data_IF_158891807858
#
_entry.id   IF_158891807858
#
_cell.length_a   1.000
_cell.length_b   1.000
_cell.length_c   1.000
_cell.angle_alpha   90.00
_cell.angle_beta   90.00
_cell.angle_gamma   90.00
#
_symmetry.space_group_name_H-M   'P 1'
#
loop_
_entity.id
_entity.type
_entity.pdbx_description
1 polymer ?
#
# COMPACT_ATOMS: atom_id res chain seq x y z
N UNK A 1 -18.62 8.25 -89.77
CA UNK A 1 -20.39 8.11 -90.06
C UNK A 1 -20.09 6.54 -89.94
N UNK A 2 -21.25 6.31 -89.19
CA UNK A 2 -22.36 5.24 -88.99
C UNK A 2 -21.72 3.86 -88.49
N UNK A 3 -21.56 2.80 -87.95
CA UNK A 3 -22.94 2.12 -87.05
C UNK A 3 -22.71 1.88 -85.73
N UNK A 4 -23.82 1.15 -85.22
CA UNK A 4 -23.36 0.47 -84.15
C UNK A 4 -24.40 -0.96 -83.95
N UNK A 5 -23.92 -1.80 -83.46
CA UNK A 5 -24.56 -2.88 -82.65
C UNK A 5 -23.78 -3.04 -81.41
N UNK A 6 -24.76 -3.09 -80.11
CA UNK A 6 -25.44 -4.15 -79.19
C UNK A 6 -24.61 -5.80 -79.15
N UNK A 7 -25.24 -5.97 -78.12
CA UNK A 7 -26.01 -5.72 -76.94
C UNK A 7 -25.40 -6.46 -75.78
N UNK A 8 -26.04 -6.25 -73.83
CA UNK A 8 -26.25 -7.30 -72.89
C UNK A 8 -24.94 -7.94 -72.59
N UNK A 9 -24.74 -8.38 -71.36
CA UNK A 9 -24.91 -8.26 -69.83
C UNK A 9 -24.30 -8.38 -68.77
N UNK A 10 -24.59 -8.51 -67.59
CA UNK A 10 -25.96 -9.18 -66.76
C UNK A 10 -25.47 -7.98 -65.59
N UNK A 11 -26.07 -7.76 -64.37
CA UNK A 11 -26.06 -7.06 -63.09
C UNK A 11 -25.99 -7.89 -61.70
N UNK A 12 -25.39 -7.65 -61.08
CA UNK A 12 -25.42 -8.63 -60.03
C UNK A 12 -24.43 -7.74 -58.71
N UNK A 13 -25.61 -7.40 -58.02
CA UNK A 13 -25.30 -6.30 -56.76
C UNK A 13 -25.03 -7.23 -55.03
N UNK A 14 -23.55 -6.99 -54.74
CA UNK A 14 -23.35 -7.86 -53.79
C UNK A 14 -23.73 -7.25 -52.31
N UNK A 15 -24.60 -7.39 -51.25
CA UNK A 15 -24.69 -6.89 -50.25
C UNK A 15 -23.81 -7.89 -49.32
N UNK A 16 -22.58 -7.56 -48.77
CA UNK A 16 -22.12 -8.07 -47.68
C UNK A 16 -22.69 -7.54 -46.62
N UNK A 17 -23.10 -8.75 -45.67
CA UNK A 17 -23.42 -8.99 -44.39
C UNK A 17 -21.47 -8.90 -43.55
N UNK A 18 -21.45 -7.82 -42.80
CA UNK A 18 -20.36 -7.97 -42.29
C UNK A 18 -20.92 -8.19 -40.61
N UNK A 19 -20.53 -9.49 -40.62
CA UNK A 19 -20.38 -10.77 -39.36
C UNK A 19 -19.04 -9.48 -38.34
N UNK A 20 -19.16 -9.41 -37.83
CA UNK A 20 -17.85 -8.60 -36.72
C UNK A 20 -17.70 -10.23 -35.69
N UNK A 21 -16.41 -10.66 -36.62
CA UNK A 21 -15.83 -12.08 -35.67
C UNK A 21 -15.26 -11.23 -34.51
N UNK A 22 -15.55 -11.82 -33.31
CA UNK A 22 -14.65 -11.07 -32.12
C UNK A 22 -12.68 -11.42 -31.97
N UNK A 23 -12.50 -10.99 -32.52
CA UNK A 23 -10.75 -11.66 -32.60
C UNK A 23 -10.03 -11.66 -31.00
N UNK A 24 -10.07 -13.25 -31.10
CA UNK A 24 -10.09 -13.59 -29.48
C UNK A 24 -8.05 -12.99 -29.42
N UNK A 25 -7.53 -11.82 -29.70
CA UNK A 25 -5.91 -11.15 -30.10
C UNK A 25 -6.07 -10.14 -28.97
N UNK A 26 -7.08 -9.93 -28.47
CA UNK A 26 -6.81 -8.26 -27.55
C UNK A 26 -5.82 -8.84 -27.04
N UNK A 27 -5.05 -7.75 -26.26
CA UNK A 27 -3.78 -7.57 -25.58
C UNK A 27 -4.24 -8.13 -24.03
N UNK A 28 -3.91 -9.49 -23.28
CA UNK A 28 -4.19 -9.54 -22.34
C UNK A 28 -3.84 -8.33 -21.33
N UNK A 29 -4.49 -7.40 -20.71
CA UNK A 29 -4.27 -6.43 -19.86
C UNK A 29 -3.67 -6.97 -18.43
N UNK A 30 -2.06 -7.11 -18.61
CA UNK A 30 -1.35 -7.50 -17.34
C UNK A 30 -1.36 -6.24 -16.22
N UNK A 31 -1.92 -7.07 -15.31
CA UNK A 31 -1.96 -6.18 -13.62
C UNK A 31 -0.47 -5.80 -13.58
N UNK A 32 -0.32 -4.30 -13.07
CA UNK A 32 0.95 -4.27 -12.89
C UNK A 32 0.43 -3.38 -11.35
N UNK A 33 1.73 -3.35 -10.63
CA UNK A 33 1.87 -2.64 -9.69
C UNK A 33 1.70 -1.37 -9.04
N UNK A 34 2.15 -0.87 -9.97
CA UNK A 34 1.16 0.92 -10.21
C UNK A 34 0.13 1.30 -10.42
N UNK A 35 -0.66 0.16 -10.86
CA UNK A 35 -2.65 0.07 -11.12
C UNK A 35 -3.05 -0.22 -9.83
N UNK A 36 -2.55 -0.33 -9.12
CA UNK A 36 -2.86 -1.21 -7.51
C UNK A 36 -2.56 -1.17 -6.38
N UNK A 37 -1.24 -0.21 -6.41
CA UNK A 37 -0.55 0.71 -5.74
C UNK A 37 -1.61 1.90 -5.21
N UNK A 38 -2.30 1.48 -4.07
CA UNK A 38 -2.90 3.37 -3.17
C UNK A 38 -3.54 2.46 -2.04
N UNK A 39 -4.43 3.09 -1.27
CA UNK A 39 -5.41 2.71 -0.09
C UNK A 39 -6.28 2.11 -0.59
N UNK A 40 -6.97 0.93 -0.39
CA UNK A 40 -8.94 0.62 -0.93
C UNK A 40 -9.32 0.61 0.28
N UNK A 41 -10.70 1.61 0.58
CA UNK A 41 -11.04 1.60 1.66
C UNK A 41 -12.53 0.35 1.11
N UNK A 42 -12.52 -0.94 1.96
CA UNK A 42 -13.39 -1.78 1.58
C UNK A 42 -15.09 -1.26 1.83
N UNK A 43 -15.70 -1.16 0.95
CA UNK A 43 -17.04 -0.78 1.00
C UNK A 43 -18.81 -2.13 1.29
N UNK A 44 -18.49 -3.20 1.02
CA UNK A 44 -18.74 -4.45 0.94
C UNK A 44 -18.75 -5.07 2.17
N UNK A 45 -17.97 -5.36 2.60
CA UNK A 45 -17.37 -6.71 4.13
C UNK A 45 -17.55 -5.73 5.27
N UNK A 46 -18.11 -6.94 6.21
CA UNK A 46 -18.35 -6.68 7.60
C UNK A 46 -16.55 -6.77 8.84
N UNK A 47 -16.14 -7.85 7.59
CA UNK A 47 -14.47 -8.13 7.95
C UNK A 47 -13.31 -7.27 7.96
N UNK A 48 -13.53 -6.87 6.66
CA UNK A 48 -11.65 -6.04 6.08
C UNK A 48 -12.28 -4.36 5.88
N UNK A 49 -11.51 -3.57 6.53
CA UNK A 49 -11.76 -2.15 6.81
C UNK A 49 -10.93 -2.05 5.11
N UNK A 50 -9.85 -1.87 5.20
CA UNK A 50 -9.20 -1.43 3.82
C UNK A 50 -7.78 -2.39 3.42
N UNK A 51 -7.29 -2.33 1.96
CA UNK A 51 -6.63 -2.77 1.81
C UNK A 51 -5.73 -1.88 1.08
N UNK A 52 -4.14 -1.78 1.20
CA UNK A 52 -3.37 -0.99 0.97
C UNK A 52 -1.89 -1.50 0.14
N UNK A 53 -1.84 -1.68 -1.10
CA UNK A 53 -0.64 -2.05 -1.63
C UNK A 53 0.33 -0.57 -2.31
N UNK A 54 1.87 -1.13 -2.14
CA UNK A 54 2.62 -0.03 -2.82
C UNK A 54 3.55 -1.09 -3.71
N UNK A 55 4.35 0.32 -4.51
CA UNK A 55 5.24 -0.45 -5.85
C UNK A 55 6.24 -1.10 -5.25
N UNK A 56 6.77 -1.05 -4.38
CA UNK A 56 7.46 -2.13 -3.40
C UNK A 56 7.53 -3.79 -3.45
N UNK A 57 6.34 -3.61 -3.84
CA UNK A 57 5.61 -4.98 -3.72
C UNK A 57 5.09 -5.67 -1.89
N UNK A 58 5.10 -4.62 -1.27
CA UNK A 58 4.47 -4.82 0.24
C UNK A 58 2.92 -4.43 0.12
N UNK A 59 1.94 -5.15 1.22
CA UNK A 59 0.44 -5.09 1.53
C UNK A 59 0.50 -4.83 3.12
N UNK A 60 -0.54 -3.65 3.30
CA UNK A 60 -1.04 -3.72 4.20
C UNK A 60 -2.98 -4.05 4.51
N UNK A 61 -2.99 -5.02 5.42
CA UNK A 61 -4.40 -5.16 5.52
C UNK A 61 -5.29 -4.98 7.06
N UNK A 62 -6.13 -3.60 6.74
CA UNK A 62 -6.70 -3.67 8.37
C UNK A 62 -7.98 -4.43 8.31
N UNK A 63 -8.29 -5.15 9.09
CA UNK A 63 -9.68 -5.92 9.63
C UNK A 63 -10.66 -4.50 10.49
N UNK A 64 -11.61 -5.12 10.63
CA UNK A 64 -12.78 -4.56 11.06
C UNK A 64 -13.09 -5.17 12.63
N UNK A 65 -12.66 -4.32 13.43
CA UNK A 65 -12.94 -4.90 14.85
C UNK A 65 -14.08 -5.82 15.04
N UNK A 66 -13.64 -7.64 15.97
CA UNK A 66 -14.95 -8.27 15.91
C UNK A 66 -15.43 -7.14 17.01
N UNK A 67 -17.12 -7.47 17.35
CA UNK A 67 -17.95 -7.04 17.66
C UNK A 67 -18.16 -7.04 19.90
N UNK A 68 -17.22 -7.95 20.09
CA UNK A 68 -17.23 -9.16 21.24
C UNK A 68 -16.18 -8.31 22.27
N UNK A 69 -15.13 -7.43 21.93
CA UNK A 69 -14.14 -6.99 22.64
C UNK A 69 -14.39 -5.57 22.59
N UNK A 70 -14.83 -5.05 24.08
CA UNK A 70 -14.37 -3.56 24.46
C UNK A 70 -13.45 -2.91 24.43
N UNK A 71 -12.09 -3.07 24.40
CA UNK A 71 -11.63 -2.12 23.90
C UNK A 71 -11.74 -1.68 22.78
N UNK A 72 -11.59 0.01 22.14
CA UNK A 72 -11.37 0.89 21.49
C UNK A 72 -10.41 0.70 20.52
N UNK A 73 -9.19 -0.05 20.90
CA UNK A 73 -8.35 0.22 19.64
C UNK A 73 -7.41 -0.74 19.10
N UNK A 74 -8.63 -2.20 18.89
CA UNK A 74 -8.48 -3.81 18.79
C UNK A 74 -8.89 -3.66 17.60
N UNK A 75 -7.77 -3.01 16.09
CA UNK A 75 -8.13 -3.31 14.49
C UNK A 75 -6.87 -4.09 14.87
N UNK A 76 -6.76 -5.45 14.13
CA UNK A 76 -6.32 -6.36 13.80
C UNK A 76 -5.14 -5.94 12.47
N UNK A 77 -4.27 -5.83 12.18
CA UNK A 77 -3.37 -5.28 11.01
C UNK A 77 -2.52 -6.53 10.41
N UNK A 78 -2.98 -6.60 9.28
CA UNK A 78 -1.57 -7.73 8.81
C UNK A 78 -0.58 -7.24 7.82
N UNK A 79 0.53 -7.55 8.04
CA UNK A 79 1.27 -6.82 6.90
C UNK A 79 2.21 -8.05 6.13
N UNK A 80 2.93 -7.73 5.16
CA UNK A 80 3.62 -8.70 4.33
C UNK A 80 3.54 -8.36 2.83
N UNK A 81 4.56 -9.57 2.39
CA UNK A 81 4.83 -8.86 0.80
C UNK A 81 3.63 -9.60 -0.26
N UNK A 82 3.53 -8.87 -1.60
CA UNK A 82 2.68 -9.54 -2.49
C UNK A 82 3.39 -9.80 -3.93
N UNK A 83 3.08 -10.90 -4.74
CA UNK A 83 3.43 -10.76 -5.92
C UNK A 83 2.48 -11.20 -7.16
N UNK A 84 2.60 -10.42 -8.36
CA UNK A 84 1.56 -10.30 -8.90
C UNK A 84 1.96 -11.16 -10.43
N UNK A 85 0.75 -12.52 -10.26
CA UNK A 85 0.86 -13.72 -11.01
C UNK A 85 0.29 -13.30 -12.70
N UNK A 86 -0.03 -14.01 -13.51
CA UNK A 86 -0.84 -13.99 -14.52
C UNK A 86 -2.06 -13.49 -14.46
N UNK A 87 -3.22 -13.62 -15.17
CA UNK A 87 -4.70 -13.15 -14.96
C UNK A 87 -5.08 -12.34 -13.89
N UNK A 88 -4.42 -11.54 -13.96
CA UNK A 88 -4.69 -10.76 -12.27
C UNK A 88 -4.67 -10.91 -10.83
N UNK A 89 -4.01 -12.27 -10.86
CA UNK A 89 -4.14 -13.00 -10.13
C UNK A 89 -2.71 -12.24 -9.07
N UNK A 90 -3.11 -11.62 -7.30
CA UNK A 90 -2.14 -11.71 -6.35
C UNK A 90 -2.10 -11.99 -5.66
N UNK A 91 -0.67 -12.90 -5.20
CA UNK A 91 -0.31 -13.56 -3.86
C UNK A 91 -0.15 -13.08 -2.72
N UNK A 92 -1.07 -13.08 -1.80
CA UNK A 92 -0.49 -11.96 -0.43
C UNK A 92 -0.07 -13.72 0.52
N UNK A 93 1.32 -13.26 0.67
CA UNK A 93 2.02 -14.12 1.26
C UNK A 93 1.55 -14.22 3.14
N UNK A 94 1.41 -15.21 3.65
CA UNK A 94 0.99 -15.48 4.97
C UNK A 94 -0.77 -15.33 5.11
N UNK A 95 -1.45 -14.79 4.26
CA UNK A 95 -3.11 -14.46 3.89
C UNK A 95 -3.66 -15.04 2.71
N UNK A 96 -3.20 -14.87 1.59
CA UNK A 96 -3.98 -15.99 0.71
C UNK A 96 -4.22 -14.98 -1.05
N UNK A 97 -4.55 -15.37 -1.84
CA UNK A 97 -4.70 -14.63 -3.19
C UNK A 97 -6.09 -14.19 -3.64
N UNK A 98 -5.63 -12.75 -4.08
CA UNK A 98 -6.33 -12.22 -4.79
C UNK A 98 -6.56 -12.45 -6.33
N UNK A 99 -7.56 -12.48 -6.61
CA UNK A 99 -7.94 -11.98 -7.86
C UNK A 99 -8.80 -10.99 -8.57
N UNK A 100 -8.22 -9.94 -9.11
CA UNK A 100 -8.83 -8.72 -9.68
C UNK A 100 -9.77 -8.45 -10.87
N UNK A 101 -10.79 -8.17 -10.48
CA UNK A 101 -11.68 -8.54 -11.52
C UNK A 101 -12.27 -7.34 -12.25
N UNK A 102 -12.36 -5.82 -11.91
CA UNK A 102 -12.36 -4.91 -12.20
C UNK A 102 -11.12 -3.91 -11.65
N UNK A 103 -10.74 -2.67 -12.59
CA UNK A 103 -9.68 -2.23 -11.58
C UNK A 103 -9.74 -0.48 -12.48
N UNK A 104 -9.99 0.56 -11.89
CA UNK A 104 -10.10 1.90 -12.07
C UNK A 104 -9.56 2.65 -11.13
N UNK A 105 -9.31 4.33 -12.02
CA UNK A 105 -8.67 5.25 -11.13
C UNK A 105 -9.00 5.33 -9.96
N UNK A 106 -10.02 5.39 -9.62
CA UNK A 106 -10.93 5.35 -8.16
C UNK A 106 -11.45 4.29 -7.72
N UNK A 107 -11.52 3.00 -8.41
CA UNK A 107 -12.35 1.90 -7.04
C UNK A 107 -11.65 0.60 -8.20
N UNK A 108 -11.64 -0.35 -7.36
CA UNK A 108 -11.56 -1.60 -7.49
C UNK A 108 -12.42 -3.23 -7.27
N UNK A 109 -12.59 -4.08 -8.13
CA UNK A 109 -13.21 -5.01 -7.31
C UNK A 109 -12.75 -6.42 -7.16
N UNK A 110 -12.79 -7.16 -6.86
CA UNK A 110 -11.35 -8.41 -6.31
C UNK A 110 -12.12 -9.57 -5.59
N UNK A 111 -11.62 -10.91 -5.61
CA UNK A 111 -12.06 -11.83 -4.58
C UNK A 111 -10.87 -12.16 -3.60
N UNK A 112 -11.11 -12.93 -2.90
CA UNK A 112 -10.23 -12.80 -1.81
C UNK A 112 -10.64 -14.81 -1.71
N UNK A 113 -9.34 -15.67 -1.35
CA UNK A 113 -9.06 -16.76 -1.11
C UNK A 113 -8.06 -16.95 0.13
N UNK A 114 -8.64 -16.50 1.19
CA UNK A 114 -7.75 -16.78 2.35
C UNK A 114 -7.21 -18.20 2.19
N UNK A 115 -5.88 -18.44 2.71
CA UNK A 115 -5.11 -19.53 3.07
C UNK A 115 -5.58 -20.57 4.38
N UNK A 116 -6.27 -19.97 5.14
CA UNK A 116 -7.04 -19.85 6.28
C UNK A 116 -8.57 -21.11 5.81
N UNK A 117 -9.19 -20.81 4.52
CA UNK A 117 -10.32 -21.50 4.28
C UNK A 117 -10.33 -21.18 2.53
N UNK A 118 -9.50 -21.58 1.67
CA UNK A 118 -9.25 -21.47 0.58
C UNK A 118 -10.80 -21.37 -1.01
N UNK A 119 -11.34 -22.48 -0.43
CA UNK A 119 -12.79 -22.64 -0.67
C UNK A 119 -14.33 -21.72 -1.06
N UNK A 120 -13.57 -20.58 0.23
CA UNK A 120 -14.00 -19.85 0.61
C UNK A 120 -13.86 -18.76 -0.28
N UNK A 121 -14.41 -18.20 -1.15
CA UNK A 121 -13.97 -16.94 -2.10
C UNK A 121 -14.85 -16.00 -1.91
N UNK A 122 -14.57 -14.86 -1.53
CA UNK A 122 -14.98 -13.41 -0.44
C UNK A 122 -14.69 -12.25 -1.81
N UNK A 123 -15.70 -11.51 -2.18
CA UNK A 123 -16.11 -10.53 -3.55
C UNK A 123 -15.82 -9.24 -2.83
N UNK A 124 -15.03 -8.11 -3.05
CA UNK A 124 -14.96 -7.28 -2.10
C UNK A 124 -15.01 -5.88 -3.66
N UNK A 125 -15.58 -4.91 -3.43
CA UNK A 125 -15.64 -3.54 -3.54
C UNK A 125 -15.09 -2.48 -3.01
N UNK A 126 -14.01 -1.92 -3.34
CA UNK A 126 -13.21 -0.94 -2.93
C UNK A 126 -12.97 0.55 -3.64
N UNK A 127 -13.00 1.26 -2.64
CA UNK A 127 -12.54 2.65 -3.19
C UNK A 127 -11.14 3.15 -2.71
N UNK A 128 -10.68 4.28 -3.76
CA UNK A 128 -9.46 4.92 -3.65
C UNK A 128 -9.56 5.90 -2.47
N UNK A 129 -8.82 5.18 -1.26
CA UNK A 129 -8.53 6.49 -0.60
C UNK A 129 -7.79 7.50 -0.97
N UNK A 130 -8.31 9.16 -0.87
CA UNK A 130 -7.59 10.53 -1.34
C UNK A 130 -5.84 10.45 -0.73
N UNK A 131 -5.15 10.79 -1.72
CA UNK A 131 -3.52 10.93 -1.65
C UNK A 131 -3.75 12.18 -1.29
N UNK A 132 -2.11 12.70 -1.00
CA UNK A 132 -1.50 13.79 -0.64
C UNK A 132 -0.95 13.77 -2.16
N UNK A 133 -0.39 15.23 -2.44
CA UNK A 133 0.12 15.95 -3.80
C UNK A 133 1.26 14.87 -4.14
N UNK A 134 1.42 14.50 -5.22
CA UNK A 134 2.29 13.73 -5.81
C UNK A 134 3.31 14.26 -6.73
N UNK A 135 4.15 15.04 -5.40
CA UNK A 135 5.23 14.98 -5.72
C UNK A 135 6.93 14.87 -5.72
N UNK A 136 8.37 15.05 -6.36
CA UNK A 136 9.48 13.95 -6.46
C UNK A 136 9.71 13.77 -5.13
N UNK A 137 9.91 14.64 -4.11
CA UNK A 137 9.60 13.71 -2.30
C UNK A 137 8.69 13.05 -2.08
N UNK A 138 7.58 13.00 -2.29
CA UNK A 138 6.30 11.93 -2.20
C UNK A 138 6.65 11.02 -2.30
N UNK A 139 6.89 11.06 -4.19
CA UNK A 139 6.93 9.79 -4.83
C UNK A 139 8.67 8.74 -4.50
N UNK A 140 9.26 9.75 -3.97
CA UNK A 140 10.65 9.12 -3.05
C UNK A 140 10.33 8.49 -1.85
N UNK A 141 9.77 9.43 -0.99
CA UNK A 141 9.61 8.84 0.09
C UNK A 141 8.50 7.76 0.22
N UNK A 142 7.19 7.92 -0.14
CA UNK A 142 6.66 6.62 -0.21
C UNK A 142 6.38 5.38 -0.98
N UNK A 143 7.43 4.59 -0.50
CA UNK A 143 7.63 3.06 -0.46
C UNK A 143 8.31 2.21 1.21
N UNK A 144 8.36 0.97 1.65
CA UNK A 144 9.04 0.47 1.99
C UNK A 144 10.98 0.57 2.55
N UNK A 145 10.95 0.87 3.56
CA UNK A 145 12.15 1.35 3.95
C UNK A 145 12.91 0.80 5.21
N UNK A 146 13.79 -0.27 5.25
CA UNK A 146 14.78 -0.49 5.93
C UNK A 146 15.40 -0.02 6.89
N UNK A 147 15.41 0.16 8.39
CA UNK A 147 16.51 1.16 9.36
C UNK A 147 17.98 -0.03 8.95
N UNK A 148 19.00 0.95 8.98
CA UNK A 148 20.38 0.52 8.55
C UNK A 148 21.11 1.10 9.74
N UNK A 149 20.67 2.18 10.40
CA UNK A 149 21.50 2.86 11.52
C UNK A 149 21.10 3.83 12.05
N UNK A 150 21.54 3.57 13.84
CA UNK A 150 20.93 4.80 14.72
C UNK A 150 21.94 5.36 15.29
N UNK A 151 22.22 6.58 15.04
CA UNK A 151 23.57 7.86 15.96
C UNK A 151 24.83 7.61 15.14
N UNK A 152 24.28 6.67 13.98
CA UNK A 152 26.08 5.74 13.20
C UNK A 152 26.19 4.26 13.64
N UNK A 153 25.58 3.88 14.16
CA UNK A 153 25.43 2.25 14.49
C UNK A 153 24.88 1.18 14.51
N UNK A 154 25.25 0.50 13.82
CA UNK A 154 24.01 -0.72 12.92
C UNK A 154 23.42 -1.40 13.75
N UNK A 155 22.45 -1.47 12.97
CA UNK A 155 20.93 -1.54 13.71
C UNK A 155 20.87 -3.23 14.02
N UNK A 156 21.37 -4.33 13.55
CA UNK A 156 21.06 -5.93 12.87
C UNK A 156 20.82 -6.64 14.21
N UNK A 157 19.59 -7.10 14.21
CA UNK A 157 19.85 -8.02 15.49
C UNK A 157 19.53 -7.22 17.23
N UNK A 158 19.32 -5.93 17.04
CA UNK A 158 18.76 -4.77 17.73
C UNK A 158 17.25 -4.49 17.81
N UNK A 159 16.49 -4.13 18.92
CA UNK A 159 15.39 -3.60 18.84
C UNK A 159 15.11 -2.23 17.58
N UNK A 160 16.41 -2.06 17.54
CA UNK A 160 16.01 -0.94 16.11
C UNK A 160 16.43 -1.35 14.99
N UNK A 161 15.88 -2.88 14.45
CA UNK A 161 16.04 -3.73 13.42
C UNK A 161 14.27 -4.09 12.70
N UNK A 162 13.97 -2.88 12.16
CA UNK A 162 12.97 -2.29 11.51
C UNK A 162 12.41 -1.95 10.27
N UNK A 163 11.58 -2.27 9.88
CA UNK A 163 10.56 -1.72 8.65
C UNK A 163 9.93 -0.28 8.79
N UNK A 164 9.93 0.30 7.85
CA UNK A 164 8.97 1.72 7.38
C UNK A 164 8.63 1.20 6.70
N UNK A 165 6.98 1.69 6.40
CA UNK A 165 6.23 1.72 5.28
C UNK A 165 5.57 3.39 5.00
N UNK A 166 5.91 4.24 4.38
CA UNK A 166 5.13 5.27 3.94
C UNK A 166 3.78 5.07 2.61
N UNK A 167 2.57 5.65 3.03
CA UNK A 167 2.05 5.85 1.36
C UNK A 167 1.73 7.47 1.32
N UNK A 168 1.31 7.90 -0.23
CA UNK A 168 0.50 8.56 -0.37
C UNK A 168 -0.70 9.16 0.25
N UNK A 169 -1.24 8.13 0.40
CA UNK A 169 -2.74 7.98 1.54
C UNK A 169 -2.48 8.21 2.85
N UNK A 170 -1.46 8.78 3.33
CA UNK A 170 -1.21 9.60 4.25
C UNK A 170 -0.64 8.39 5.47
N UNK A 171 -0.55 7.45 5.09
CA UNK A 171 -0.02 6.01 6.15
C UNK A 171 1.04 5.62 6.43
N UNK A 172 1.61 5.89 7.63
CA UNK A 172 2.90 5.68 7.82
C UNK A 172 2.59 3.93 8.88
N UNK A 173 3.71 2.98 8.86
CA UNK A 173 3.76 1.47 9.19
C UNK A 173 4.97 1.63 10.12
N UNK A 174 4.71 0.96 11.27
CA UNK A 174 6.20 0.40 11.70
C UNK A 174 6.36 -1.26 12.27
N UNK A 175 7.47 -1.72 11.39
CA UNK A 175 7.42 -3.52 11.62
C UNK A 175 8.36 -3.88 12.26
N UNK A 176 8.49 -3.94 13.43
CA UNK A 176 10.01 -4.69 14.44
C UNK A 176 10.40 -5.70 13.55
N UNK A 177 11.57 -6.05 13.39
CA UNK A 177 12.03 -7.49 12.75
C UNK A 177 12.50 -8.15 14.46
N UNK A 178 12.80 -7.56 15.45
CA UNK A 178 12.67 -7.84 16.81
C UNK A 178 12.08 -7.11 17.75
N UNK A 179 11.37 -7.98 18.03
CA UNK A 179 10.18 -7.60 18.97
C UNK A 179 10.98 -7.24 20.53
N UNK A 180 11.37 -6.36 21.13
CA UNK A 180 11.13 -5.72 22.31
C UNK A 180 10.07 -5.88 23.09
N UNK A 181 9.99 -6.34 24.56
CA UNK A 181 8.53 -6.60 25.78
C UNK A 181 7.91 -5.07 25.80
N UNK A 182 8.09 -4.09 25.24
CA UNK A 182 7.68 -3.01 25.62
C UNK A 182 7.47 -2.51 23.61
N UNK A 183 8.43 -2.65 22.99
CA UNK A 183 8.10 -1.89 21.89
C UNK A 183 7.26 -2.44 20.70
N UNK A 184 5.55 -2.56 20.77
CA UNK A 184 5.08 -2.49 19.41
C UNK A 184 4.79 -1.86 18.18
N UNK A 185 5.64 -2.15 16.57
CA UNK A 185 5.18 -1.07 15.94
C UNK A 185 3.68 -0.99 15.83
N UNK A 186 3.19 -0.53 14.61
CA UNK A 186 1.95 -0.91 14.27
C UNK A 186 1.41 0.54 13.36
N UNK A 187 0.35 0.47 12.83
CA UNK A 187 -0.13 1.93 11.92
C UNK A 187 -0.51 2.60 12.51
N UNK A 188 -0.38 4.37 11.89
CA UNK A 188 -0.19 5.51 12.17
C UNK A 188 -0.78 5.96 10.88
N UNK A 189 -0.75 7.78 11.34
CA UNK A 189 -0.93 8.50 10.35
C UNK A 189 0.85 9.40 9.92
N UNK A 190 1.05 9.98 8.77
CA UNK A 190 1.68 10.93 8.46
C UNK A 190 1.61 11.76 7.38
N UNK A 191 2.13 13.32 7.08
CA UNK A 191 2.08 14.21 6.24
C UNK A 191 3.28 14.86 6.27
N UNK A 192 3.41 15.43 5.19
CA UNK A 192 4.39 17.31 5.19
C UNK A 192 4.28 17.88 6.32
N UNK A 193 5.03 18.65 6.87
CA UNK A 193 4.13 19.95 7.46
C UNK A 193 3.92 21.25 7.03
N UNK A 194 4.45 21.28 5.55
CA UNK A 194 4.35 22.41 4.73
C UNK A 194 4.59 21.37 3.39
N UNK A 195 4.93 22.83 2.48
CA UNK A 195 4.65 22.79 0.74
C UNK A 195 6.49 22.80 0.56
N UNK A 196 7.42 22.80 1.96
CA UNK A 196 9.12 22.93 1.49
C UNK A 196 9.26 21.11 1.56
N UNK A 197 8.63 20.36 2.21
CA UNK A 197 8.68 18.82 2.48
C UNK A 197 10.20 18.90 2.82
N UNK A 198 10.67 19.27 3.80
CA UNK A 198 12.10 19.12 4.38
C UNK A 198 11.33 18.97 5.68
N UNK A 199 10.18 18.55 6.67
CA UNK A 199 9.87 17.64 7.45
C UNK A 199 8.44 16.89 7.30
N UNK A 200 8.34 15.84 8.17
CA UNK A 200 6.69 15.32 8.28
C UNK A 200 6.69 15.04 9.45
N UNK A 201 4.88 15.32 9.77
CA UNK A 201 4.54 15.30 11.24
C UNK A 201 3.48 13.54 10.83
N UNK A 202 4.12 12.87 12.33
CA UNK A 202 3.28 11.62 11.95
C UNK A 202 2.24 11.41 13.47
N UNK A 203 1.63 10.71 13.33
CA UNK A 203 0.41 10.79 14.88
C UNK A 203 -0.03 9.16 14.85
N UNK A 204 0.30 9.06 16.18
CA UNK A 204 -0.20 7.43 16.70
C UNK A 204 -1.59 7.66 17.19
N UNK A 205 -2.06 8.69 17.15
CA UNK A 205 -3.25 9.04 17.43
C UNK A 205 -4.54 8.60 16.32
N UNK A 206 -5.70 8.33 16.91
CA UNK A 206 -7.23 8.26 15.85
C UNK A 206 -8.37 9.13 16.29
N UNK A 207 -8.39 10.10 15.54
CA UNK A 207 -8.37 10.95 14.48
C UNK A 207 -6.67 10.92 14.92
N UNK A 208 -5.48 11.41 13.73
CA UNK A 208 -4.77 12.24 14.02
C UNK A 208 -4.56 13.52 14.64
N UNK A 209 -3.56 13.66 15.44
CA UNK A 209 -3.13 14.69 16.56
C UNK A 209 -1.98 15.53 15.52
N UNK A 210 -1.99 16.58 14.82
CA UNK A 210 -0.50 17.19 14.57
C UNK A 210 -0.05 18.22 15.19
N UNK A 211 1.01 17.88 15.31
CA UNK A 211 2.37 18.24 16.49
C UNK A 211 3.39 18.80 16.06
N UNK A 212 3.41 20.04 15.65
CA UNK A 212 4.74 20.85 15.07
C UNK A 212 6.00 20.72 15.76
N UNK A 213 6.11 20.66 17.08
CA UNK A 213 7.23 20.13 18.14
C UNK A 213 7.85 18.90 17.84
N UNK A 214 7.47 18.18 17.26
CA UNK A 214 7.37 16.34 17.09
C UNK A 214 7.87 15.87 15.48
N UNK A 215 8.21 17.39 15.14
CA UNK A 215 8.40 17.06 13.38
C UNK A 215 9.32 16.58 12.85
N UNK A 216 9.92 15.36 12.44
CA UNK A 216 11.13 14.89 11.58
C UNK A 216 11.38 15.74 10.58
N UNK A 217 12.80 15.92 11.12
CA UNK A 217 13.35 16.62 9.83
C UNK A 217 13.78 15.91 8.76
N UNK A 218 14.35 15.79 7.34
CA UNK A 218 14.24 15.53 6.41
C UNK A 218 15.72 15.58 5.73
N UNK A 219 17.00 15.10 6.77
CA UNK A 219 18.70 15.17 6.08
C UNK A 219 19.01 14.99 4.80
N UNK A 220 18.13 14.28 4.24
CA UNK A 220 18.51 13.44 2.92
C UNK A 220 17.58 12.86 2.48
N UNK A 221 17.21 12.48 1.13
CA UNK A 221 16.02 11.80 0.56
C UNK A 221 16.53 11.42 -0.56
N UNK A 222 16.90 10.43 -0.74
CA UNK A 222 16.98 10.09 -2.39
C UNK A 222 16.31 8.38 -3.10
N UNK A 223 17.01 8.14 -4.07
CA UNK A 223 16.18 6.70 -4.48
C UNK A 223 16.89 5.57 -3.15
N UNK A 224 17.94 6.22 -2.64
CA UNK A 224 18.74 4.58 -1.90
C UNK A 224 18.83 4.92 -0.67
N UNK A 225 18.46 6.32 -0.29
CA UNK A 225 18.48 6.50 1.36
C UNK A 225 17.67 7.81 1.88
N UNK A 226 17.84 7.77 2.90
CA UNK A 226 16.22 8.00 3.64
C UNK A 226 17.04 8.36 4.66
N UNK A 227 17.68 9.98 5.06
CA UNK A 227 18.19 10.09 6.47
C UNK A 227 17.28 11.19 7.24
N UNK A 228 16.69 10.76 8.60
CA UNK A 228 16.01 11.43 9.38
C UNK A 228 16.66 12.09 10.24
N UNK A 229 16.06 13.03 11.05
CA UNK A 229 16.55 13.50 12.43
C UNK A 229 15.46 14.12 13.21
N UNK A 230 15.03 13.32 14.39
CA UNK A 230 14.34 13.56 15.44
C UNK A 230 14.67 13.97 16.43
N UNK A 231 14.56 15.38 17.32
CA UNK A 231 14.63 16.79 17.91
C UNK A 231 13.86 15.93 19.17
N UNK A 232 14.16 16.04 20.24
CA UNK A 232 13.82 16.03 21.67
C UNK A 232 13.71 16.59 22.86
N UNK A 233 12.98 17.46 22.81
CA UNK A 233 12.68 19.28 24.14
C UNK A 233 13.52 18.11 25.34
N UNK A 234 14.92 18.52 25.80
CA UNK A 234 15.42 18.39 26.83
C UNK A 234 16.29 16.53 26.51
N UNK A 235 16.45 16.05 25.70
CA UNK A 235 16.92 14.83 25.51
C UNK A 235 18.11 14.86 24.65
N UNK A 236 18.26 13.72 24.23
CA UNK A 236 19.34 13.89 22.54
C UNK A 236 19.05 13.65 21.51
N UNK A 237 18.79 14.67 20.32
CA UNK A 237 18.37 14.22 19.50
C UNK A 237 18.28 12.62 18.62
N UNK A 238 17.75 11.59 18.07
CA UNK A 238 17.54 10.62 17.49
C UNK A 238 18.43 10.77 15.96
N UNK A 239 18.98 10.45 15.19
CA UNK A 239 19.64 10.57 13.63
C UNK A 239 19.11 9.18 13.10
N UNK A 240 18.35 8.62 12.11
CA UNK A 240 18.07 7.82 11.63
C UNK A 240 18.23 7.26 10.56
N UNK A 241 18.95 6.48 9.41
CA UNK A 241 19.11 5.83 8.79
C UNK A 241 18.71 4.96 8.45
N UNK A 242 18.06 4.96 6.62
CA UNK A 242 17.46 4.13 6.32
C UNK A 242 17.55 3.36 4.97
N UNK A 243 17.30 2.49 3.82
CA UNK A 243 17.80 2.27 2.88
C UNK A 243 16.00 1.59 2.38
N UNK A 244 16.33 1.83 0.37
CA UNK A 244 15.11 1.07 0.36
C UNK A 244 14.34 -0.52 0.64
N UNK A 245 13.62 -0.67 0.96
CA UNK A 245 13.71 -2.50 1.40
C UNK A 245 13.01 -3.28 0.02
N UNK A 246 13.74 -3.84 -0.53
CA UNK A 246 13.12 -4.58 -1.71
C UNK A 246 12.56 -6.08 -1.64
N UNK A 247 12.11 -6.23 0.01
CA UNK A 247 11.43 -7.03 0.55
C UNK A 247 11.19 -8.37 -0.16
N UNK A 248 11.54 -9.41 0.79
CA UNK A 248 11.26 -10.85 0.71
C UNK A 248 10.81 -11.87 1.85
N UNK A 249 10.02 -11.31 2.84
CA UNK A 249 9.75 -11.82 4.12
C UNK A 249 8.72 -11.21 4.92
N UNK A 250 7.55 -11.48 5.64
CA UNK A 250 6.56 -10.69 6.39
C UNK A 250 6.04 -11.37 7.34
N UNK A 251 5.58 -10.52 8.69
CA UNK A 251 5.41 -10.44 9.54
C UNK A 251 3.77 -10.14 9.86
N UNK A 252 3.05 -11.67 10.82
CA UNK A 252 1.87 -10.68 11.18
C UNK A 252 1.53 -11.13 12.58
N UNK A 253 1.38 -9.07 12.66
CA UNK A 253 1.12 -8.81 14.02
C UNK A 253 -0.05 -8.74 14.45
N UNK A 254 -0.26 -9.38 15.82
CA UNK A 254 -1.35 -9.71 16.38
C UNK A 254 -1.08 -8.54 17.36
N UNK A 255 -1.83 -7.32 17.61
CA UNK A 255 -1.78 -6.05 18.75
C UNK A 255 -2.94 -6.74 19.90
N UNK A 256 -2.35 -7.21 20.40
CA UNK A 256 -2.78 -7.72 22.43
C UNK A 256 -2.55 -6.42 23.33
N UNK A 257 -3.63 -5.95 23.09
CA UNK A 257 -4.44 -5.21 23.81
C UNK A 257 -3.23 -4.31 25.49
N UNK A 258 -3.03 -2.79 25.37
CA UNK A 258 -3.61 -2.29 26.05
C UNK A 258 -2.07 -2.64 27.43
N UNK A 259 -1.59 -1.34 26.92
CA UNK A 259 -1.11 -0.47 28.42
C UNK A 259 -0.89 0.52 27.83
N UNK A 260 -1.83 1.40 29.43
CA UNK A 260 -1.86 2.72 29.79
C UNK A 260 -1.14 3.52 30.24
N UNK A 261 -0.11 3.35 29.57
CA UNK A 261 1.31 4.03 30.58
C UNK A 261 2.14 4.52 29.61
N UNK A 262 2.71 5.95 30.00
CA UNK A 262 3.22 6.52 29.24
C UNK A 262 5.13 6.43 28.92
N UNK A 263 4.78 5.56 27.63
CA UNK A 263 5.81 4.89 26.51
C UNK A 263 6.48 6.08 26.20
N UNK A 264 7.73 6.10 25.59
CA UNK A 264 8.11 7.35 25.05
C UNK A 264 8.15 7.23 23.35
N UNK A 265 6.88 7.84 23.03
CA UNK A 265 6.58 7.89 21.55
C UNK A 265 7.42 9.12 20.84
N UNK A 266 8.36 8.02 20.33
CA UNK A 266 8.88 9.12 19.08
C UNK A 266 8.27 8.61 18.02
N UNK A 267 9.05 8.78 16.33
CA UNK A 267 8.58 8.59 15.25
C UNK A 267 8.45 7.27 15.18
N UNK A 268 9.25 6.42 15.65
CA UNK A 268 9.39 4.85 15.43
C UNK A 268 9.06 3.79 16.46
N UNK A 269 8.74 4.81 17.86
CA UNK A 269 8.20 3.95 19.25
C UNK A 269 6.88 4.46 19.53
N UNK A 270 6.48 3.72 20.20
CA UNK A 270 4.81 4.08 20.85
C UNK A 270 4.53 3.97 22.66
#
# INVERSE_FOLDING_TARGET
MRILTQILFLSFILISISACDKNENDPKETLKATTISAKWNVNNSNEYKSFEFNNSGSYIIVKKKSSTKKSANDQTILFGTYEIMEDKKVVLSDFGTLIFSDVKENSVSFSIQPLSNPNNEIIMSASKQEEMEATTKTELLCRTWKMVSVNGEEVVGTRYELSVLFSKAGTYFVEPVNFGDDENGGLSNWKWSDSSETKFLYSWNTPPVWDEKVAVEVIELTNNSLKVLERFEGEEDEFYELVPSNNTKSAKIELNKALNKQIRSGFLKK
#
